data_IF_672439690395
#
_entry.id   IF_672439690395
#
_cell.length_a   1.000
_cell.length_b   1.000
_cell.length_c   1.000
_cell.angle_alpha   90.00
_cell.angle_beta   90.00
_cell.angle_gamma   90.00
#
_symmetry.space_group_name_H-M   'P 1'
#
loop_
_entity.id
_entity.type
_entity.pdbx_description
1 polymer ?
#
# COMPACT_ATOMS: atom_id res chain seq x y z
N UNK A 1 -20.97 -15.92 10.79
CA UNK A 1 -20.80 -17.47 11.49
C UNK A 1 -20.38 -17.82 9.62
N UNK A 2 -19.49 -18.21 8.71
CA UNK A 2 -19.15 -18.32 7.36
C UNK A 2 -18.99 -19.84 7.45
N UNK A 3 -19.60 -20.48 6.51
CA UNK A 3 -20.01 -21.74 6.28
C UNK A 3 -18.90 -22.29 5.79
N UNK A 4 -18.06 -23.61 6.35
CA UNK A 4 -17.00 -24.22 5.36
C UNK A 4 -17.36 -24.82 4.40
N UNK A 5 -16.58 -23.64 3.61
CA UNK A 5 -17.13 -23.54 1.92
C UNK A 5 -17.13 -22.43 0.94
N UNK A 6 -16.67 -21.34 1.75
CA UNK A 6 -16.96 -20.23 1.07
C UNK A 6 -15.35 -19.67 0.59
N UNK A 7 -15.50 -18.96 -0.55
CA UNK A 7 -14.25 -19.26 -1.29
C UNK A 7 -13.85 -17.94 -0.33
N UNK A 8 -12.16 -17.96 -0.02
CA UNK A 8 -11.34 -17.07 0.62
C UNK A 8 -11.91 -15.86 -0.91
N UNK A 9 -11.80 -14.53 0.31
CA UNK A 9 -12.24 -13.25 -0.40
C UNK A 9 -10.87 -13.04 -1.04
N UNK A 10 -9.56 -13.58 -0.80
CA UNK A 10 -8.66 -13.42 -1.31
C UNK A 10 -7.97 -13.95 -2.86
N UNK A 11 -8.52 -15.01 -2.67
CA UNK A 11 -8.68 -16.30 -3.89
C UNK A 11 -9.31 -15.59 -5.01
N UNK A 12 -10.67 -14.79 -4.53
CA UNK A 12 -11.68 -14.36 -5.81
C UNK A 12 -10.35 -12.91 -6.06
N UNK A 13 -10.25 -12.17 -5.39
CA UNK A 13 -9.43 -11.09 -6.06
C UNK A 13 -8.60 -11.95 -6.71
N UNK A 14 -7.53 -12.36 -6.08
CA UNK A 14 -6.21 -13.23 -7.03
C UNK A 14 -6.90 -13.87 -8.34
N UNK A 15 -8.05 -14.29 -8.60
CA UNK A 15 -8.63 -14.92 -9.62
C UNK A 15 -8.57 -13.83 -10.86
N UNK A 16 -9.16 -12.59 -10.17
CA UNK A 16 -9.73 -11.57 -10.95
C UNK A 16 -8.46 -10.97 -11.34
N UNK A 17 -7.48 -10.55 -10.64
CA UNK A 17 -6.50 -10.32 -10.84
C UNK A 17 -5.46 -10.74 -12.52
N UNK A 18 -5.48 -12.55 -12.27
CA UNK A 18 -5.12 -13.20 -12.81
C UNK A 18 -5.67 -12.65 -14.20
N UNK A 19 -6.74 -13.00 -14.51
CA UNK A 19 -7.77 -12.52 -15.76
C UNK A 19 -7.65 -11.78 -16.17
N UNK A 20 -7.26 -10.28 -15.68
CA UNK A 20 -7.46 -8.90 -15.62
C UNK A 20 -5.59 -8.95 -16.39
N UNK A 21 -4.82 -9.71 -16.11
CA UNK A 21 -3.43 -9.04 -16.31
C UNK A 21 -3.08 -10.07 -17.51
N UNK A 22 -3.71 -11.19 -18.00
CA UNK A 22 -3.82 -11.98 -19.00
C UNK A 22 -4.79 -11.03 -20.02
N UNK A 23 -5.27 -10.84 -19.87
CA UNK A 23 -6.11 -9.58 -20.69
C UNK A 23 -4.82 -8.26 -21.31
N UNK A 24 -4.69 -7.53 -20.32
CA UNK A 24 -3.56 -6.73 -19.77
C UNK A 24 -2.13 -6.81 -21.09
N UNK A 25 -1.63 -7.74 -20.91
CA UNK A 25 -0.51 -8.35 -21.69
C UNK A 25 -0.81 -8.64 -22.77
N UNK A 26 -2.25 -9.11 -23.35
CA UNK A 26 -2.37 -9.31 -24.70
C UNK A 26 -2.54 -8.27 -25.29
N UNK A 27 -3.53 -7.16 -24.94
CA UNK A 27 -3.19 -5.75 -25.88
C UNK A 27 -2.12 -4.87 -25.57
N UNK A 28 -0.73 -5.23 -24.58
CA UNK A 28 0.11 -4.53 -24.26
C UNK A 28 0.98 -5.17 -23.71
N UNK A 29 2.24 -5.76 -24.62
CA UNK A 29 2.95 -6.55 -24.44
C UNK A 29 4.31 -5.92 -23.18
N UNK A 30 5.00 -7.03 -22.66
CA UNK A 30 5.53 -6.31 -21.59
C UNK A 30 7.15 -5.41 -22.17
N UNK A 31 7.17 -6.30 -23.76
CA UNK A 31 8.54 -5.18 -24.31
C UNK A 31 7.96 -3.93 -24.78
N UNK A 32 6.78 -3.97 -25.52
CA UNK A 32 6.05 -2.27 -25.36
C UNK A 32 6.06 -2.04 -24.45
N UNK A 33 5.33 -2.37 -23.46
CA UNK A 33 5.21 -1.71 -22.18
C UNK A 33 6.60 -1.23 -21.54
N UNK A 34 7.84 -1.46 -21.55
CA UNK A 34 8.85 -1.51 -21.22
C UNK A 34 9.49 -0.12 -21.97
N UNK A 35 8.71 0.27 -23.46
CA UNK A 35 9.46 1.10 -24.43
C UNK A 35 9.19 2.09 -23.97
N UNK A 36 7.58 2.06 -23.03
CA UNK A 36 6.74 3.60 -22.53
C UNK A 36 7.96 4.28 -22.19
N UNK A 37 9.07 3.80 -21.48
CA UNK A 37 9.68 4.18 -20.08
C UNK A 37 10.47 5.18 -20.83
N UNK A 38 10.87 5.18 -22.02
CA UNK A 38 11.52 6.05 -22.68
C UNK A 38 11.00 7.30 -22.80
N UNK A 39 9.92 7.74 -22.70
CA UNK A 39 8.86 8.96 -22.95
C UNK A 39 8.44 9.03 -21.68
N UNK A 40 8.56 8.10 -20.47
CA UNK A 40 7.95 8.41 -19.15
C UNK A 40 8.57 9.90 -18.39
N UNK A 41 7.77 10.97 -17.93
CA UNK A 41 9.03 12.21 -17.47
C UNK A 41 9.41 11.70 -15.50
N UNK A 42 8.48 11.08 -15.70
CA UNK A 42 8.59 10.48 -14.00
C UNK A 42 9.70 9.03 -13.39
N UNK A 43 10.50 10.00 -12.65
CA UNK A 43 11.84 9.39 -11.97
C UNK A 43 11.22 8.99 -10.94
N UNK A 44 11.34 7.98 -10.24
CA UNK A 44 11.11 7.27 -8.73
C UNK A 44 11.30 7.88 -7.57
N UNK A 45 10.70 8.53 -6.78
CA UNK A 45 11.24 9.40 -5.38
C UNK A 45 11.50 8.29 -4.23
N UNK A 46 12.40 9.16 -3.43
CA UNK A 46 13.20 8.51 -2.88
C UNK A 46 12.01 8.29 -1.32
N UNK A 47 11.54 6.81 -1.17
CA UNK A 47 10.30 6.15 -0.15
C UNK A 47 10.98 6.43 0.95
N UNK A 48 12.11 4.98 0.98
CA UNK A 48 13.09 5.46 2.29
C UNK A 48 13.12 6.32 3.23
N UNK A 49 13.50 7.78 2.69
CA UNK A 49 13.56 8.66 3.10
C UNK A 49 12.14 9.42 3.62
N UNK A 50 11.07 9.32 2.88
CA UNK A 50 9.52 9.94 3.20
C UNK A 50 9.26 9.12 4.18
N UNK A 51 9.47 8.19 4.63
CA UNK A 51 9.21 6.89 5.54
C UNK A 51 9.69 6.43 6.80
N UNK A 52 11.11 7.19 6.85
CA UNK A 52 12.08 7.01 8.02
C UNK A 52 11.59 8.05 9.07
N UNK A 53 11.35 7.97 9.98
CA UNK A 53 11.17 8.29 11.46
C UNK A 53 12.19 9.12 12.04
N UNK A 54 12.24 10.24 12.30
CA UNK A 54 13.42 11.31 12.68
C UNK A 54 12.81 11.69 14.42
N UNK A 55 13.34 12.21 15.09
CA UNK A 55 13.50 12.98 16.65
C UNK A 55 12.54 13.99 16.44
N UNK A 56 12.45 14.35 15.40
CA UNK A 56 11.58 15.70 15.39
C UNK A 56 9.78 15.21 14.71
N UNK A 57 9.86 13.72 14.06
CA UNK A 57 8.90 13.68 13.76
C UNK A 57 8.88 11.92 13.20
N UNK A 58 8.26 11.54 15.25
CA UNK A 58 8.61 10.56 15.32
C UNK A 58 7.73 9.45 14.59
N UNK A 59 6.80 9.71 13.66
CA UNK A 59 6.07 8.46 13.21
C UNK A 59 5.81 9.79 11.27
N UNK A 60 5.32 8.89 10.68
CA UNK A 60 5.10 9.33 9.39
C UNK A 60 3.71 8.43 9.14
N UNK A 61 2.86 9.59 7.98
CA UNK A 61 1.69 9.04 7.69
C UNK A 61 1.42 8.79 6.04
N UNK A 62 0.82 7.15 5.65
CA UNK A 62 0.92 6.93 4.44
C UNK A 62 -0.34 7.31 4.06
N UNK A 63 -1.40 8.20 3.48
CA UNK A 63 -2.83 8.63 3.49
C UNK A 63 -3.10 7.47 2.18
N UNK A 64 -4.24 6.91 2.59
CA UNK A 64 -4.75 6.41 1.43
C UNK A 64 -6.19 6.55 0.76
N UNK A 65 -5.68 6.62 -0.37
CA UNK A 65 -7.10 7.31 -1.40
C UNK A 65 -7.92 5.90 -1.89
N UNK A 66 -8.49 6.02 -1.08
CA UNK A 66 -9.89 4.76 -1.56
C UNK A 66 -11.26 5.09 -1.58
N UNK A 67 -11.92 4.52 -2.38
CA UNK A 67 -13.44 4.17 -3.07
C UNK A 67 -14.17 3.86 -1.97
N UNK A 68 -13.53 2.68 -2.11
CA UNK A 68 -14.35 1.36 -1.66
C UNK A 68 -13.68 0.57 -0.90
N UNK A 69 -14.16 -1.10 -0.16
CA UNK A 69 -14.06 -2.02 0.15
C UNK A 69 -14.42 -2.91 0.27
N UNK A 70 -14.25 -4.19 0.01
CA UNK A 70 -14.88 -5.90 0.61
C UNK A 70 -15.88 -5.65 1.32
N UNK A 71 -15.11 -4.89 2.61
CA UNK A 71 -15.95 -5.30 3.90
C UNK A 71 -17.03 -3.42 4.36
N UNK A 72 -16.79 -2.75 3.40
CA UNK A 72 -17.40 -1.74 3.53
C UNK A 72 -18.31 -0.87 2.86
N UNK A 73 -18.20 -1.71 1.39
CA UNK A 73 -19.13 -0.99 0.28
C UNK A 73 -18.04 0.28 -0.36
N UNK A 74 -18.86 0.99 -1.07
CA UNK A 74 -18.47 2.81 -1.03
C UNK A 74 -18.11 3.48 0.41
N UNK A 75 -16.98 3.84 0.38
CA UNK A 75 -16.52 4.53 1.64
C UNK A 75 -16.70 5.99 1.20
N UNK A 76 -16.67 6.48 0.02
CA UNK A 76 -16.56 7.71 -0.41
C UNK A 76 -17.75 8.06 -2.11
N UNK A 77 -18.76 8.72 -1.60
CA UNK A 77 -19.45 8.54 -2.81
C UNK A 77 -18.44 9.69 -3.97
N UNK A 78 -18.47 10.61 -3.50
CA UNK A 78 -17.55 11.85 -3.98
C UNK A 78 -16.84 11.82 -4.09
N UNK A 79 -15.92 11.03 -5.04
CA UNK A 79 -14.46 10.44 -5.39
C UNK A 79 -13.92 11.39 -6.37
N UNK A 80 -12.84 11.81 -5.92
CA UNK A 80 -11.66 13.22 -6.45
C UNK A 80 -10.47 12.62 -6.14
N UNK A 81 -9.50 11.60 -6.48
CA UNK A 81 -8.90 11.52 -6.34
C UNK A 81 -7.63 13.00 -6.48
N UNK A 82 -7.54 13.51 -7.35
CA UNK A 82 -6.64 14.17 -7.23
C UNK A 82 -6.91 15.65 -6.34
N UNK A 83 -8.51 15.97 -6.08
CA UNK A 83 -8.71 16.43 -5.04
C UNK A 83 -8.46 16.08 -3.66
N UNK A 84 -8.38 14.92 -3.16
CA UNK A 84 -8.41 13.80 -2.06
C UNK A 84 -6.97 13.81 -1.91
N UNK A 85 -5.92 14.20 -3.01
CA UNK A 85 -4.34 14.09 -2.92
C UNK A 85 -3.77 15.42 -2.19
N UNK A 86 -4.36 16.26 -3.26
CA UNK A 86 -4.10 17.97 -2.66
C UNK A 86 -4.66 18.05 -1.21
N UNK A 87 -5.50 17.44 -0.78
CA UNK A 87 -5.99 17.54 0.37
C UNK A 87 -4.87 17.12 2.02
N UNK A 88 -4.60 15.94 1.43
CA UNK A 88 -3.45 14.89 1.87
C UNK A 88 -2.06 15.85 1.68
N UNK A 89 -1.51 16.77 0.86
CA UNK A 89 -0.29 17.31 0.54
C UNK A 89 -0.37 18.15 1.31
N UNK A 90 -1.65 18.85 1.66
CA UNK A 90 -1.55 20.19 2.23
C UNK A 90 -1.48 20.08 3.67
N UNK A 91 -1.79 19.17 4.19
CA UNK A 91 -1.98 18.21 5.21
C UNK A 91 0.12 17.74 5.80
N UNK A 92 0.62 17.62 4.69
CA UNK A 92 1.46 17.46 4.75
C UNK A 92 2.03 15.75 4.39
N UNK A 93 0.97 14.84 4.20
CA UNK A 93 1.17 13.16 3.81
C UNK A 93 2.35 13.20 3.82
N UNK A 94 3.23 11.90 4.00
CA UNK A 94 4.65 11.46 4.29
C UNK A 94 4.72 10.65 2.88
N UNK A 95 3.37 9.96 2.59
CA UNK A 95 3.29 9.09 1.36
C UNK A 95 1.90 8.66 0.93
N UNK A 96 1.25 8.88 -0.27
CA UNK A 96 0.11 8.13 -0.72
C UNK A 96 -0.19 6.94 -1.12
N UNK A 97 -1.41 6.20 -0.52
CA UNK A 97 -1.58 4.41 -1.21
C UNK A 97 -2.47 4.95 -1.82
N UNK A 98 -2.77 4.45 -3.01
CA UNK A 98 -3.40 4.47 -4.12
C UNK A 98 -3.89 3.37 -4.79
N UNK A 99 -5.55 3.08 -3.97
CA UNK A 99 -5.85 1.80 -4.76
C UNK A 99 -6.14 1.91 -6.59
N UNK A 100 -5.72 0.54 -7.00
CA UNK A 100 -6.14 0.67 -8.34
C UNK A 100 -6.57 -0.81 -8.55
N UNK A 101 -6.60 -1.36 -7.50
CA UNK A 101 -7.87 -2.70 -8.12
C UNK A 101 -9.48 -2.30 -8.48
N UNK A 102 -9.71 -3.17 -9.84
CA UNK A 102 -11.16 -2.41 -9.94
C UNK A 102 -12.52 -2.98 -9.44
N UNK A 103 -12.11 -4.28 -9.26
CA UNK A 103 -13.78 -4.79 -8.78
C UNK A 103 -13.87 -4.87 -7.51
N UNK A 104 -13.10 -4.85 -6.69
CA UNK A 104 -13.57 -5.08 -5.40
C UNK A 104 -13.35 -3.49 -4.40
N UNK A 105 -12.40 -3.13 -5.23
CA UNK A 105 -12.04 -1.82 -4.54
C UNK A 105 -12.47 -0.28 -5.35
N UNK A 106 -13.25 -0.20 -6.31
CA UNK A 106 -13.19 0.09 -7.65
C UNK A 106 -12.09 1.00 -7.67
N UNK A 107 -11.06 0.70 -7.53
CA UNK A 107 -10.12 1.53 -8.01
C UNK A 107 -9.34 1.78 -9.19
N UNK A 108 -8.47 2.61 -9.49
CA UNK A 108 -7.78 2.85 -11.32
C UNK A 108 -6.71 3.29 -11.23
N UNK A 109 -5.58 2.29 -12.33
CA UNK A 109 -4.44 2.48 -12.60
C UNK A 109 -4.21 4.09 -12.82
N UNK A 110 -4.95 4.84 -13.83
CA UNK A 110 -4.93 5.84 -13.84
C UNK A 110 -4.99 6.83 -13.23
N UNK A 111 -4.95 6.81 -11.62
CA UNK A 111 -5.34 7.73 -10.74
C UNK A 111 -3.99 7.93 -10.00
N UNK A 112 -2.68 6.94 -10.30
CA UNK A 112 -1.82 7.24 -10.26
C UNK A 112 -1.03 8.17 -10.95
N UNK A 113 -1.11 8.40 -12.43
CA UNK A 113 -0.74 9.04 -13.28
C UNK A 113 -1.40 10.47 -13.19
N UNK A 114 -2.66 10.45 -12.97
CA UNK A 114 -3.67 11.89 -12.34
C UNK A 114 -2.91 12.41 -11.15
N UNK A 115 -2.65 11.45 -10.05
CA UNK A 115 -2.41 12.41 -8.93
C UNK A 115 -0.80 13.10 -9.25
N UNK A 116 0.32 12.20 -9.73
CA UNK A 116 1.49 12.36 -10.40
C UNK A 116 1.66 13.98 -10.29
N UNK A 117 1.02 14.04 -11.66
CA UNK A 117 0.90 15.46 -12.00
C UNK A 117 0.71 16.52 -11.13
N UNK A 118 0.40 16.69 -9.89
CA UNK A 118 -0.21 17.45 -9.42
C UNK A 118 0.87 17.47 -7.90
N UNK A 119 1.08 16.57 -7.42
CA UNK A 119 1.66 16.31 -5.88
C UNK A 119 2.83 15.87 -6.39
N UNK A 120 4.01 16.13 -5.10
CA UNK A 120 5.70 15.52 -5.15
C UNK A 120 5.51 14.14 -3.80
N UNK A 121 4.59 14.24 -3.03
CA UNK A 121 4.40 13.08 -2.12
C UNK A 121 4.77 11.86 -3.07
N UNK A 122 5.40 10.92 -2.36
CA UNK A 122 5.53 9.49 -3.01
C UNK A 122 3.79 8.56 -2.97
N UNK A 123 3.79 8.23 -4.36
CA UNK A 123 3.07 6.75 -4.26
C UNK A 123 3.20 5.79 -4.65
N UNK A 124 2.61 4.65 -3.80
CA UNK A 124 2.17 3.68 -3.08
C UNK A 124 0.93 3.42 -4.39
N UNK A 125 1.55 2.06 -5.40
CA UNK A 125 0.38 1.47 -5.88
C UNK A 125 -0.06 0.64 -5.12
N UNK A 126 -1.26 0.15 -4.66
CA UNK A 126 -2.09 -0.51 -3.80
C UNK A 126 -3.07 -1.36 -4.55
N UNK A 127 -2.60 -2.70 -4.82
CA UNK A 127 -2.74 -3.72 -5.99
C UNK A 127 -2.66 -4.97 -5.30
N UNK A 128 -3.06 -6.20 -5.95
CA UNK A 128 -2.65 -7.27 -6.18
C UNK A 128 -2.08 -7.80 -6.44
N UNK A 129 -0.59 -7.61 -6.61
CA UNK A 129 0.77 -7.55 -7.57
C UNK A 129 1.12 -8.92 -7.14
N UNK A 130 0.67 -10.04 -8.67
CA UNK A 130 1.35 -10.96 -8.87
C UNK A 130 2.62 -11.65 -9.97
N UNK A 131 2.88 -10.28 -10.54
CA UNK A 131 3.53 -10.45 -11.80
C UNK A 131 4.28 -9.31 -12.52
N UNK A 132 5.74 -9.33 -12.63
CA UNK A 132 6.57 -8.05 -12.94
C UNK A 132 6.21 -7.14 -14.12
N UNK A 133 4.98 -7.53 -14.95
CA UNK A 133 4.27 -6.91 -15.51
C UNK A 133 3.65 -5.87 -14.74
N UNK A 134 2.75 -6.35 -13.94
CA UNK A 134 2.38 -5.12 -12.75
C UNK A 134 3.09 -4.17 -12.19
N UNK A 135 4.32 -4.77 -12.05
CA UNK A 135 5.38 -3.55 -10.86
C UNK A 135 5.94 -2.59 -12.39
N UNK A 136 6.16 -3.13 -13.69
CA UNK A 136 6.52 -2.36 -14.68
C UNK A 136 5.11 -1.44 -14.80
N UNK A 137 3.92 -1.68 -14.75
CA UNK A 137 3.02 -0.76 -15.16
C UNK A 137 2.91 0.36 -14.05
N UNK A 138 3.33 -0.34 -12.64
CA UNK A 138 3.27 0.91 -11.56
C UNK A 138 4.55 2.07 -11.90
N UNK A 139 5.69 1.61 -12.07
CA UNK A 139 7.05 2.53 -12.72
C UNK A 139 6.40 3.47 -14.02
N UNK A 140 5.45 3.30 -15.22
CA UNK A 140 4.90 3.81 -16.19
C UNK A 140 4.18 4.46 -15.47
N UNK A 141 3.20 4.47 -15.26
CA UNK A 141 1.81 5.06 -14.28
C UNK A 141 2.35 6.21 -13.35
N UNK A 142 3.71 5.89 -12.86
CA UNK A 142 4.67 6.86 -11.82
C UNK A 142 3.88 6.68 -10.53
N UNK A 143 3.95 5.71 -9.81
CA UNK A 143 4.58 5.15 -8.63
C UNK A 143 5.70 5.50 -8.14
N UNK A 144 6.09 5.28 -6.86
CA UNK A 144 7.56 5.10 -6.49
C UNK A 144 7.30 3.55 -5.68
N UNK A 145 6.47 3.00 -5.09
CA UNK A 145 6.52 2.17 -4.74
C UNK A 145 5.38 1.11 -5.13
N UNK A 146 5.48 -0.25 -4.78
CA UNK A 146 4.38 -0.71 -5.10
C UNK A 146 4.14 -2.03 -3.35
N UNK A 147 2.68 -2.49 -3.36
CA UNK A 147 2.35 -3.44 -2.49
C UNK A 147 2.59 -4.87 -2.55
N UNK A 148 3.50 -5.76 -1.81
CA UNK A 148 3.33 -7.09 -2.42
C UNK A 148 3.20 -7.98 -1.01
N UNK A 149 2.21 -8.82 -1.03
CA UNK A 149 1.47 -9.11 0.04
C UNK A 149 2.02 -10.48 0.40
N UNK A 150 3.10 -10.98 1.42
CA UNK A 150 3.57 -12.10 1.66
C UNK A 150 2.63 -13.56 1.51
N UNK A 151 1.36 -13.47 1.68
CA UNK A 151 0.17 -14.46 2.33
C UNK A 151 0.11 -14.90 0.93
N UNK A 152 -0.13 -13.64 -0.53
CA UNK A 152 -0.54 -14.02 -1.64
C UNK A 152 0.72 -14.79 -2.29
N UNK A 153 1.92 -14.77 -2.01
CA UNK A 153 2.73 -15.49 -2.91
C UNK A 153 3.90 -16.13 -2.12
N UNK A 154 4.14 -17.28 -2.70
CA UNK A 154 5.57 -18.21 -1.98
C UNK A 154 6.83 -17.17 -2.28
N UNK A 155 7.54 -18.22 -1.28
CA UNK A 155 8.83 -16.85 -1.07
C UNK A 155 9.42 -16.85 -2.33
N UNK A 156 9.39 -17.95 -2.65
CA UNK A 156 10.71 -17.69 -4.57
C UNK A 156 9.49 -16.37 -5.36
N UNK A 157 8.39 -16.27 -5.56
CA UNK A 157 8.02 -15.37 -6.37
C UNK A 157 8.06 -13.99 -4.96
N UNK A 158 7.95 -13.85 -4.45
CA UNK A 158 8.21 -13.07 -3.10
C UNK A 158 9.30 -12.46 -3.62
N UNK A 159 10.74 -12.83 -3.19
CA UNK A 159 12.03 -12.84 -3.70
C UNK A 159 12.06 -12.58 -5.24
N UNK A 160 11.42 -13.00 -6.65
CA UNK A 160 11.55 -12.71 -7.74
C UNK A 160 10.74 -11.11 -7.61
N UNK A 161 9.80 -10.98 -7.53
CA UNK A 161 9.09 -9.86 -7.44
C UNK A 161 9.83 -8.41 -6.50
N UNK A 162 10.07 -8.62 -5.63
CA UNK A 162 11.46 -7.68 -4.82
C UNK A 162 12.73 -7.54 -5.64
N UNK A 163 13.27 -8.71 -5.87
CA UNK A 163 14.42 -7.62 -7.05
C UNK A 163 13.97 -7.37 -8.04
N UNK A 164 13.09 -7.98 -8.59
CA UNK A 164 12.35 -6.68 -10.20
C UNK A 164 12.29 -5.60 -9.33
N UNK A 165 11.44 -5.68 -8.58
CA UNK A 165 11.07 -3.63 -8.25
C UNK A 165 12.28 -3.28 -7.69
N UNK A 166 13.48 -3.74 -7.29
CA UNK A 166 14.36 -2.84 -7.07
C UNK A 166 15.23 -2.76 -7.89
N UNK A 167 15.50 -3.50 -9.07
CA UNK A 167 15.86 -3.35 -10.35
C UNK A 167 15.12 -2.04 -11.33
N UNK A 168 14.32 -2.35 -11.08
CA UNK A 168 13.79 -1.01 -11.91
C UNK A 168 13.86 0.49 -10.91
N UNK A 169 14.57 0.55 -9.94
CA UNK A 169 14.44 1.35 -9.11
C UNK A 169 12.99 2.10 -8.13
N UNK A 170 12.40 1.11 -8.31
CA UNK A 170 11.01 1.22 -7.09
C UNK A 170 11.47 0.70 -5.92
N UNK A 171 10.42 1.29 -4.63
CA UNK A 171 10.51 0.25 -3.37
C UNK A 171 9.33 -0.57 -3.59
N UNK A 172 9.39 -1.63 -2.36
CA UNK A 172 8.08 -2.55 -1.92
C UNK A 172 8.12 -2.22 -0.57
N UNK A 173 6.24 -2.03 0.07
CA UNK A 173 5.94 -2.06 0.86
C UNK A 173 5.20 -3.67 1.40
N UNK A 174 6.05 -4.58 1.77
CA UNK A 174 6.00 -6.26 2.06
C UNK A 174 5.39 -6.36 2.92
N UNK A 175 3.87 -6.15 2.50
CA UNK A 175 2.50 -6.51 3.86
C UNK A 175 2.70 -8.19 4.49
N UNK A 176 2.54 -8.48 5.87
CA UNK A 176 2.51 -9.09 6.82
C UNK A 176 1.55 -9.36 7.10
N UNK A 177 0.72 -10.61 7.49
CA UNK A 177 -0.56 -11.06 8.51
C UNK A 177 -0.44 -11.97 10.05
N UNK A 178 0.75 -12.51 9.47
CA UNK A 178 1.55 -13.37 10.87
C UNK A 178 2.87 -13.64 10.95
N UNK A 179 3.37 -14.40 11.70
CA UNK A 179 4.79 -14.70 11.89
C UNK A 179 5.39 -15.87 10.55
N UNK A 180 4.45 -16.42 9.98
CA UNK A 180 5.17 -16.83 8.99
C UNK A 180 4.95 -15.76 7.61
N UNK A 181 4.47 -15.44 7.44
CA UNK A 181 4.64 -14.22 6.57
C UNK A 181 5.56 -13.19 6.99
N UNK A 182 5.64 -12.54 8.30
CA UNK A 182 7.12 -11.73 8.26
C UNK A 182 8.45 -12.81 8.31
N UNK A 183 8.24 -13.74 8.36
CA UNK A 183 9.98 -14.58 7.75
C UNK A 183 10.58 -14.58 6.58
N UNK A 184 8.69 -14.79 5.79
CA UNK A 184 9.31 -14.66 4.01
C UNK A 184 9.44 -13.57 3.71
N UNK A 185 8.81 -12.21 4.18
CA UNK A 185 9.00 -10.86 3.25
C UNK A 185 10.88 -10.59 4.61
N UNK A 186 11.30 -11.07 5.32
CA UNK A 186 12.40 -11.21 5.89
C UNK A 186 13.54 -11.76 5.39
N UNK A 187 13.01 -13.07 5.00
CA UNK A 187 14.33 -13.87 3.79
C UNK A 187 14.14 -13.73 2.41
N UNK A 188 12.97 -12.71 2.13
CA UNK A 188 12.89 -12.22 0.65
C UNK A 188 14.29 -10.73 0.63
N UNK A 189 14.33 -10.00 2.06
CA UNK A 189 15.33 -9.40 2.11
C UNK A 189 14.49 -8.03 1.79
N UNK A 190 13.23 -7.88 2.37
CA UNK A 190 12.35 -6.40 2.14
C UNK A 190 13.06 -5.36 3.22
N UNK A 191 12.76 -4.05 2.57
CA UNK A 191 12.99 -2.73 2.89
C UNK A 191 12.32 -2.22 4.30
N UNK A 192 10.76 -2.39 3.88
CA UNK A 192 9.83 -1.99 4.44
C UNK A 192 8.69 -2.87 4.80
N UNK A 193 8.03 -3.11 5.94
CA UNK A 193 7.53 -4.00 6.32
C UNK A 193 6.32 -3.55 6.70
N UNK A 194 4.92 -4.21 5.98
CA UNK A 194 3.70 -3.60 6.56
C UNK A 194 3.06 -4.54 7.32
N UNK A 195 2.43 -4.19 8.26
CA UNK A 195 2.27 -5.17 9.57
C UNK A 195 0.33 -4.72 8.90
N UNK A 196 -0.15 -5.97 8.56
CA UNK A 196 -1.63 -5.02 8.16
C UNK A 196 -2.58 -5.88 9.66
N UNK A 197 -3.55 -5.02 10.51
CA UNK A 197 -3.79 -5.87 11.25
C UNK A 197 -5.48 -6.26 10.94
N UNK A 198 -5.71 -6.02 9.75
CA UNK A 198 -6.95 -6.81 9.30
C UNK A 198 -6.74 -8.26 8.42
N UNK A 199 -7.13 -9.45 9.10
CA UNK A 199 -7.08 -10.45 8.12
C UNK A 199 -7.50 -10.62 6.84
N UNK A 200 -6.98 -10.83 5.70
CA UNK A 200 -8.00 -11.03 4.18
C UNK A 200 -8.64 -12.22 4.05
N UNK A 201 -9.12 -12.61 5.03
CA UNK A 201 -9.92 -14.40 4.99
C UNK A 201 -11.12 -13.34 5.58
N UNK A 202 -11.91 -13.12 6.37
CA UNK A 202 -12.53 -13.15 7.20
C UNK A 202 -12.99 -11.29 7.64
N UNK A 203 -11.93 -10.44 7.44
CA UNK A 203 -11.73 -9.00 7.89
C UNK A 203 -12.03 -8.46 9.09
N UNK A 204 -11.16 -9.73 9.86
CA UNK A 204 -11.15 -9.25 11.68
C UNK A 204 -10.30 -8.37 11.70
N UNK A 205 -10.18 -7.83 12.60
CA UNK A 205 -8.93 -6.51 13.15
C UNK A 205 -8.24 -7.07 14.32
N UNK A 206 -6.98 -7.55 14.05
CA UNK A 206 -5.81 -8.03 15.28
C UNK A 206 -5.34 -6.69 15.93
N UNK A 207 -5.59 -6.13 16.59
CA UNK A 207 -4.71 -4.83 16.58
C UNK A 207 -3.73 -4.83 17.40
N UNK A 208 -3.35 -6.00 18.00
CA UNK A 208 -2.10 -6.09 18.80
C UNK A 208 -1.08 -7.07 18.11
N UNK A 209 -1.38 -7.17 16.49
CA UNK A 209 -0.55 -7.87 15.61
C UNK A 209 0.87 -7.12 15.90
N UNK A 210 0.83 -5.98 15.53
CA UNK A 210 1.93 -4.98 15.78
C UNK A 210 2.85 -5.06 16.80
N UNK A 211 2.39 -4.89 17.80
CA UNK A 211 2.78 -5.12 18.91
C UNK A 211 3.31 -7.05 19.60
N UNK A 212 3.15 -8.09 18.92
CA UNK A 212 3.31 -9.14 18.32
C UNK A 212 4.74 -9.65 17.41
N UNK A 213 4.72 -8.68 16.55
CA UNK A 213 5.40 -8.37 15.29
C UNK A 213 6.82 -7.88 14.85
N UNK A 214 6.52 -7.25 15.74
CA UNK A 214 7.66 -5.66 15.71
C UNK A 214 9.09 -6.19 16.41
N UNK A 215 9.06 -7.25 17.64
CA UNK A 215 9.54 -7.43 18.54
C UNK A 215 10.99 -8.70 17.34
N UNK A 216 10.19 -9.20 16.26
CA UNK A 216 10.72 -10.05 15.63
C UNK A 216 11.25 -9.79 14.17
N UNK A 217 11.05 -8.41 13.92
CA UNK A 217 11.46 -7.70 12.67
C UNK A 217 13.19 -7.33 13.14
N UNK A 218 14.28 -7.43 12.10
CA UNK A 218 15.71 -7.22 12.26
C UNK A 218 15.51 -5.58 12.37
N UNK A 219 16.51 -5.39 12.78
CA UNK A 219 16.78 -3.80 12.77
C UNK A 219 17.47 -3.14 11.22
N UNK A 220 16.73 -1.85 11.21
CA UNK A 220 17.09 -1.33 10.41
C UNK A 220 16.30 -1.16 8.68
N UNK A 221 15.10 -1.74 9.34
CA UNK A 221 13.75 -2.14 8.34
C UNK A 221 13.05 -0.82 9.01
N UNK A 222 11.71 -0.44 7.81
CA UNK A 222 10.88 0.39 8.13
C UNK A 222 9.90 -0.15 8.31
N UNK A 223 9.01 -0.27 9.61
CA UNK A 223 7.64 -1.25 10.03
C UNK A 223 6.35 0.32 9.45
N UNK A 224 5.51 -0.55 9.20
CA UNK A 224 4.32 0.37 8.68
C UNK A 224 3.05 -0.23 9.53
N UNK A 225 2.25 -0.04 10.53
CA UNK A 225 0.84 -0.19 10.42
C UNK A 225 0.25 -0.34 9.95
N UNK A 226 -1.03 -1.20 9.50
CA UNK A 226 -2.29 -1.11 8.77
C UNK A 226 -3.69 -1.70 9.23
N UNK A 227 -4.68 -0.76 8.73
CA UNK A 227 -6.10 -1.17 9.16
C UNK A 227 -6.21 -1.07 10.65
N UNK A 228 -6.97 -0.42 10.81
CA UNK A 228 -8.40 -0.03 12.39
C UNK A 228 -8.00 0.84 12.64
N UNK A 229 -6.62 1.84 12.12
CA UNK A 229 -5.89 3.10 13.10
C UNK A 229 -7.27 4.06 12.90
N UNK A 230 -7.29 5.02 14.20
CA UNK A 230 -8.82 5.82 13.63
C UNK A 230 -8.28 7.01 14.89
N UNK A 231 -7.19 7.05 15.74
CA UNK A 231 -6.87 7.82 16.73
C UNK A 231 -5.47 8.34 16.77
N UNK A 232 -4.86 9.37 17.45
CA UNK A 232 -3.57 10.02 17.29
C UNK A 232 -2.83 8.66 18.54
N UNK A 233 -3.23 8.53 19.87
CA UNK A 233 -3.07 8.23 20.67
C UNK A 233 -3.10 6.78 20.38
N UNK A 234 -3.63 5.77 19.36
CA UNK A 234 -3.05 4.40 18.82
C UNK A 234 -1.81 4.42 18.20
N UNK A 235 -0.93 5.38 17.18
CA UNK A 235 -0.31 5.71 16.72
C UNK A 235 1.09 5.99 17.99
N UNK A 236 0.67 6.75 18.58
CA UNK A 236 1.88 7.23 19.56
C UNK A 236 2.11 5.80 20.60
N UNK A 237 1.17 5.06 20.74
CA UNK A 237 1.84 3.47 21.29
C UNK A 237 2.09 2.48 20.88
N UNK A 238 1.86 2.60 19.24
CA UNK A 238 2.43 1.59 18.20
C UNK A 238 3.84 2.08 17.78
N UNK A 239 4.05 3.64 17.95
CA UNK A 239 5.10 4.07 17.73
C UNK A 239 6.42 3.71 18.86
N UNK A 240 5.76 3.93 19.88
CA UNK A 240 6.74 3.31 21.26
C UNK A 240 7.02 1.87 21.35
N UNK A 241 6.45 1.41 20.63
CA UNK A 241 6.82 -0.24 20.35
C UNK A 241 7.88 -0.42 18.86
N UNK A 242 7.68 0.61 18.02
CA UNK A 242 8.93 0.37 17.10
C UNK A 242 8.29 0.50 16.07
N UNK A 243 7.19 1.09 15.42
CA UNK A 243 6.40 1.19 14.33
C UNK A 243 7.08 2.79 13.89
N UNK A 244 7.02 2.80 12.42
CA UNK A 244 7.62 4.16 12.21
C UNK A 244 7.12 4.95 11.21
N UNK A 245 6.01 3.98 10.87
CA UNK A 245 4.34 4.65 9.39
C UNK A 245 3.26 4.27 9.90
N UNK A 246 2.37 4.28 9.21
CA UNK A 246 0.99 4.00 9.69
C UNK A 246 0.22 4.53 8.11
N UNK A 247 -0.41 3.53 7.62
CA UNK A 247 -1.47 3.45 6.05
C UNK A 247 -2.92 3.22 7.03
N UNK A 248 -3.39 4.58 6.66
CA UNK A 248 -4.45 4.99 7.05
C UNK A 248 -5.52 5.68 5.92
N UNK A 249 -6.30 4.84 5.64
CA UNK A 249 -7.75 5.15 4.74
C UNK A 249 -8.84 5.39 5.09
N UNK A 250 -9.87 4.43 5.76
CA UNK A 250 -11.05 4.06 5.87
C UNK A 250 -11.37 5.70 6.68
N UNK A 251 -10.81 6.02 7.81
CA UNK A 251 -10.84 6.98 8.62
C UNK A 251 -10.42 8.28 7.69
N UNK A 252 -9.94 8.73 7.13
CA UNK A 252 -9.69 10.13 6.24
C UNK A 252 -11.06 9.75 5.90
N UNK A 253 -10.92 8.61 4.59
CA UNK A 253 -11.99 8.67 3.76
C UNK A 253 -13.78 9.21 3.55
N UNK A 254 -13.71 8.97 5.40
CA UNK A 254 -15.05 9.16 5.73
C UNK A 254 -15.44 11.20 6.37
N UNK A 255 -14.05 11.55 6.09
CA UNK A 255 -13.61 13.06 6.89
C UNK A 255 -14.72 13.97 6.50
N UNK A 256 -15.07 15.14 6.45
CA UNK A 256 -15.78 16.13 5.47
C UNK A 256 -14.54 16.84 5.33
N UNK A 257 -13.91 17.48 6.54
CA UNK A 257 -12.11 17.75 5.93
C UNK A 257 -11.29 16.86 6.23
N UNK A 258 -10.84 16.28 5.21
CA UNK A 258 -9.38 15.71 5.05
C UNK A 258 -8.23 16.28 5.46
N UNK A 259 -8.38 17.06 5.39
CA UNK A 259 -7.09 18.25 5.78
C UNK A 259 -6.65 17.70 7.30
N UNK A 260 -7.65 18.60 7.66
CA UNK A 260 -8.04 18.92 9.08
C UNK A 260 -7.98 17.31 10.16
N UNK A 261 -8.28 16.34 9.73
CA UNK A 261 -8.46 14.85 10.10
C UNK A 261 -6.76 14.42 10.18
N UNK A 262 -6.45 14.54 9.11
CA UNK A 262 -4.81 14.36 8.91
C UNK A 262 -3.98 15.04 9.97
N UNK A 263 -4.16 16.19 9.78
CA UNK A 263 -3.39 17.21 10.84
C UNK A 263 -3.61 16.68 12.31
N UNK A 264 -5.04 16.39 12.66
CA UNK A 264 -5.16 16.61 13.97
C UNK A 264 -4.60 14.59 14.30
N UNK A 265 -4.15 14.00 13.17
CA UNK A 265 -3.55 12.66 13.42
C UNK A 265 -2.22 12.68 13.77
N UNK A 266 -1.72 13.87 12.97
CA UNK A 266 0.04 14.53 13.18
C UNK A 266 0.34 14.84 14.44
N UNK A 267 -0.78 16.14 15.06
CA UNK A 267 -0.84 16.64 16.10
C UNK A 267 -0.19 17.84 15.67
N UNK A 268 -0.69 18.38 14.59
CA UNK A 268 -0.35 19.80 14.06
C UNK A 268 -1.51 20.60 13.73
#
# INVERSE_FOLDING_TARGET
>A
MYKKGEKVILDEILKKTREDLKRRKKMLSFELLGRSLSANPYMPRDVIKALKSTPNEPFKLICEIKKASPSKGVIREYFKPVEIAREYEKAEADAFSVLTEPHFFKGDLEYISQIRRYTKTPILRKDFIIDEYQILEALVYGADFVLLIAKALSLKELKKLLEFTHHIGLEALVEVHDKKDLLNATLSGANIIGINHRDLNDFSLHMNLAEELVPLIPNGKIIVAESGLNSREQLINLNKVGVDAFLIGEHFMRQNDICAAVCEMKGV
#
